data_IF_135857537314
#
_entry.id   IF_135857537314
#
_cell.length_a   1.000
_cell.length_b   1.000
_cell.length_c   1.000
_cell.angle_alpha   90.00
_cell.angle_beta   90.00
_cell.angle_gamma   90.00
#
_symmetry.space_group_name_H-M   'P 1'
#
loop_
_entity.id
_entity.type
_entity.pdbx_description
1 polymer ?
#
# COMPACT_ATOMS: atom_id res chain seq x y z
N UNK A 1 18.49 -33.13 2.63
CA UNK A 1 18.14 -32.47 3.55
C UNK A 1 17.88 -32.61 5.11
N UNK A 2 18.69 -32.07 5.66
CA UNK A 2 18.76 -31.70 7.24
C UNK A 2 17.00 -31.38 7.70
N UNK A 3 16.21 -32.28 8.19
CA UNK A 3 15.16 -32.44 9.14
C UNK A 3 15.91 -31.22 10.06
N UNK A 4 14.78 -30.04 9.97
CA UNK A 4 15.07 -28.86 10.85
C UNK A 4 14.38 -29.49 12.08
N UNK A 5 14.70 -29.54 13.26
CA UNK A 5 13.55 -29.48 14.32
C UNK A 5 14.24 -28.80 15.44
N UNK A 6 13.10 -28.59 16.65
CA UNK A 6 13.51 -27.68 17.58
C UNK A 6 13.93 -28.50 18.83
N UNK A 7 14.71 -28.37 19.20
CA UNK A 7 15.60 -29.07 20.85
C UNK A 7 14.54 -28.42 21.59
N UNK A 8 14.98 -29.57 22.71
CA UNK A 8 13.73 -29.78 23.69
C UNK A 8 13.54 -28.75 24.71
N UNK A 9 14.21 -27.48 24.69
CA UNK A 9 14.47 -26.02 24.86
C UNK A 9 13.61 -25.15 24.18
N UNK A 10 13.51 -24.93 23.26
CA UNK A 10 12.64 -24.44 22.25
C UNK A 10 11.24 -24.84 22.24
N UNK A 11 10.99 -26.13 22.15
CA UNK A 11 9.67 -27.01 22.60
C UNK A 11 9.01 -26.23 23.59
N UNK A 12 10.06 -26.65 24.56
CA UNK A 12 9.43 -26.15 26.15
C UNK A 12 9.01 -24.86 26.36
N UNK A 13 10.02 -23.46 25.43
CA UNK A 13 9.64 -22.20 25.62
C UNK A 13 8.19 -22.34 24.25
N UNK A 14 8.26 -22.66 23.17
CA UNK A 14 7.06 -22.69 22.66
C UNK A 14 5.30 -23.06 22.99
N UNK A 15 5.57 -24.73 23.76
CA UNK A 15 4.75 -25.04 24.37
C UNK A 15 3.92 -23.96 25.53
N UNK A 16 4.93 -23.88 26.11
CA UNK A 16 4.98 -22.42 27.30
C UNK A 16 4.02 -21.41 26.62
N UNK A 17 4.39 -20.82 25.12
CA UNK A 17 3.60 -19.84 24.94
C UNK A 17 3.01 -19.64 24.30
N UNK A 18 2.36 -21.22 23.62
CA UNK A 18 0.67 -21.41 23.30
C UNK A 18 0.29 -21.49 24.51
N UNK A 19 0.44 -22.50 25.42
CA UNK A 19 0.12 -22.90 26.35
C UNK A 19 -1.05 -21.21 27.45
N UNK A 20 0.20 -20.30 27.22
CA UNK A 20 0.13 -19.03 27.69
C UNK A 20 -1.08 -18.14 26.88
N UNK A 21 -1.27 -18.60 25.59
CA UNK A 21 -2.36 -17.78 24.31
C UNK A 21 -3.46 -18.11 24.88
N UNK A 22 -3.50 -20.04 25.00
CA UNK A 22 -4.64 -20.57 24.92
C UNK A 22 -5.52 -20.59 26.56
N UNK A 23 -4.71 -20.08 27.45
CA UNK A 23 -5.56 -20.43 28.51
C UNK A 23 -5.91 -18.93 28.58
N UNK A 24 -7.29 -18.79 28.27
CA UNK A 24 -7.86 -17.54 28.68
C UNK A 24 -7.61 -16.96 29.13
N UNK A 25 -7.46 -15.44 28.60
CA UNK A 25 -7.06 -14.30 29.43
C UNK A 25 -8.43 -13.69 29.83
N UNK A 26 -8.06 -13.36 30.91
CA UNK A 26 -9.34 -12.41 31.30
C UNK A 26 -9.44 -10.90 31.18
N UNK A 27 -8.37 -10.39 29.67
CA UNK A 27 -8.39 -9.38 29.34
C UNK A 27 -8.00 -10.12 27.65
N UNK A 28 -8.58 -9.89 26.81
CA UNK A 28 -7.96 -10.13 25.68
C UNK A 28 -7.19 -9.34 25.31
N UNK A 29 -7.35 -8.05 25.70
CA UNK A 29 -5.69 -7.36 25.16
C UNK A 29 -4.30 -8.15 25.62
N UNK A 30 -4.50 -9.11 26.94
CA UNK A 30 -3.38 -9.16 27.10
C UNK A 30 -2.88 -10.54 26.16
N UNK A 31 -3.97 -10.91 25.34
CA UNK A 31 -3.06 -12.08 24.76
C UNK A 31 -2.56 -11.16 23.55
N UNK A 32 -2.98 -10.20 23.41
CA UNK A 32 -2.26 -9.56 22.30
C UNK A 32 -0.34 -9.47 22.29
N UNK A 33 -0.75 -8.55 23.86
CA UNK A 33 0.76 -8.27 24.30
C UNK A 33 1.67 -9.36 25.00
N UNK A 34 1.09 -10.64 24.83
CA UNK A 34 1.61 -11.91 24.58
C UNK A 34 2.11 -12.44 23.86
N UNK A 35 1.06 -12.26 22.65
CA UNK A 35 1.83 -12.34 21.27
C UNK A 35 2.59 -11.54 20.81
N UNK A 36 2.61 -10.35 20.86
CA UNK A 36 3.47 -9.11 20.19
C UNK A 36 4.85 -9.21 21.39
N UNK A 37 4.89 -9.77 22.61
CA UNK A 37 5.57 -9.83 23.67
C UNK A 37 7.11 -11.18 23.03
N UNK A 38 6.50 -12.20 22.62
CA UNK A 38 7.18 -13.52 22.22
C UNK A 38 7.87 -13.27 20.93
N UNK A 39 7.06 -12.35 20.11
CA UNK A 39 7.91 -12.27 18.79
C UNK A 39 8.37 -11.00 18.74
N UNK A 40 8.53 -10.04 19.59
CA UNK A 40 9.80 -9.40 19.81
C UNK A 40 10.99 -9.68 20.29
N UNK A 41 10.82 -10.94 21.60
CA UNK A 41 12.08 -11.26 22.20
C UNK A 41 12.48 -12.59 21.19
N UNK A 42 11.71 -12.83 20.01
CA UNK A 42 11.92 -14.26 19.50
C UNK A 42 12.69 -13.32 18.02
N UNK A 43 12.75 -12.11 17.73
CA UNK A 43 13.02 -11.73 16.18
C UNK A 43 14.42 -11.21 15.83
N UNK A 44 14.51 -11.97 15.24
CA UNK A 44 15.88 -12.36 14.12
C UNK A 44 16.24 -13.48 14.59
N UNK A 45 15.90 -14.32 15.43
CA UNK A 45 16.91 -15.49 15.77
C UNK A 45 16.81 -16.58 15.14
N UNK A 46 17.76 -17.52 15.05
CA UNK A 46 17.54 -19.09 14.74
C UNK A 46 16.06 -19.55 14.93
N UNK A 47 16.24 -19.23 16.68
CA UNK A 47 14.42 -19.87 17.19
C UNK A 47 13.33 -19.56 15.92
N UNK A 48 12.78 -17.99 15.80
CA UNK A 48 12.55 -17.72 15.04
C UNK A 48 12.00 -18.28 13.63
N UNK A 49 13.50 -18.28 13.34
CA UNK A 49 13.52 -18.88 11.63
C UNK A 49 12.93 -20.63 11.85
N UNK A 50 13.24 -20.98 12.65
CA UNK A 50 12.53 -22.49 12.77
C UNK A 50 10.81 -22.68 13.17
N UNK A 51 10.73 -21.81 14.21
CA UNK A 51 9.17 -21.62 14.51
C UNK A 51 8.34 -21.54 13.33
N UNK A 52 8.91 -20.45 12.68
CA UNK A 52 7.90 -19.64 11.17
C UNK A 52 8.10 -21.64 10.24
N UNK A 53 8.87 -22.32 9.97
CA UNK A 53 8.89 -23.36 9.34
C UNK A 53 8.30 -24.54 9.86
N UNK A 54 8.42 -24.55 11.21
CA UNK A 54 7.65 -26.00 11.77
C UNK A 54 6.18 -25.95 12.31
N UNK A 55 5.93 -24.37 12.85
CA UNK A 55 5.40 -24.24 13.29
C UNK A 55 3.95 -23.51 13.14
N UNK A 56 4.16 -22.44 12.05
CA UNK A 56 3.45 -21.91 10.91
C UNK A 56 1.78 -21.76 11.57
N UNK A 57 0.70 -23.09 10.98
CA UNK A 57 -0.06 -22.76 11.03
C UNK A 57 -0.29 -22.50 12.59
N UNK A 58 0.33 -22.87 13.69
CA UNK A 58 -0.15 -22.26 14.96
C UNK A 58 0.23 -21.47 15.29
N UNK A 59 1.14 -20.71 14.78
CA UNK A 59 1.34 -19.08 15.12
C UNK A 59 0.44 -18.56 14.15
N UNK A 60 -0.25 -18.84 12.93
CA UNK A 60 -1.27 -18.15 12.06
C UNK A 60 -2.48 -18.29 12.56
N UNK A 61 -2.76 -19.27 13.41
CA UNK A 61 -3.90 -19.10 14.17
C UNK A 61 -4.26 -18.30 15.30
N UNK A 62 -2.78 -18.39 16.23
CA UNK A 62 -3.22 -17.13 16.96
C UNK A 62 -2.92 -15.98 16.48
N UNK A 63 -2.39 -15.31 15.42
CA UNK A 63 -2.16 -14.42 14.68
C UNK A 63 -3.96 -14.11 14.14
N UNK A 64 -4.46 -14.68 13.63
CA UNK A 64 -5.81 -14.69 13.35
C UNK A 64 -6.78 -14.32 14.19
N UNK A 65 -6.55 -15.04 15.78
CA UNK A 65 -7.53 -14.94 16.83
C UNK A 65 -6.78 -12.91 17.83
N UNK A 66 -5.63 -12.75 17.51
CA UNK A 66 -5.39 -11.39 17.52
C UNK A 66 -5.66 -10.59 17.10
N UNK A 67 -6.30 -10.74 15.01
CA UNK A 67 -6.73 -9.53 14.60
C UNK A 67 -8.43 -10.00 14.50
N UNK A 68 -8.97 -10.85 15.51
CA UNK A 68 -10.59 -10.69 15.60
C UNK A 68 -10.53 -10.13 16.71
N UNK A 69 -9.83 -10.20 17.74
CA UNK A 69 -9.73 -9.33 19.25
C UNK A 69 -9.64 -7.88 18.58
N UNK A 70 -8.91 -7.70 17.58
CA UNK A 70 -8.50 -6.11 17.37
C UNK A 70 -9.86 -5.23 16.61
N UNK A 71 -10.48 -6.17 15.56
CA UNK A 71 -11.59 -5.66 14.75
C UNK A 71 -12.93 -5.68 15.77
N UNK A 72 -12.77 -6.58 16.82
CA UNK A 72 -13.88 -6.05 18.23
C UNK A 72 -13.75 -4.84 18.87
N UNK A 73 -12.57 -4.65 18.96
CA UNK A 73 -12.03 -3.80 20.40
C UNK A 73 -12.40 -2.21 19.22
N UNK A 74 -13.32 -1.75 20.53
CA UNK A 74 -13.96 -0.43 20.34
C UNK A 74 -12.67 1.00 20.53
N UNK A 75 -11.63 0.84 21.37
CA UNK A 75 -10.33 1.56 21.60
C UNK A 75 -9.80 1.87 20.77
N UNK A 76 -10.33 3.12 19.64
CA UNK A 76 -8.99 3.01 18.17
C UNK A 76 -7.22 3.35 19.03
N UNK A 77 -7.13 3.91 20.25
CA UNK A 77 -5.71 4.23 20.41
C UNK A 77 -5.22 3.41 20.93
N UNK A 78 -5.75 2.23 21.74
CA UNK A 78 -5.20 0.89 21.33
C UNK A 78 -4.73 -0.13 20.36
N UNK A 79 -5.70 0.36 19.13
CA UNK A 79 -5.66 -0.41 18.16
C UNK A 79 -4.16 -0.24 17.76
N UNK A 80 -4.19 1.16 17.51
CA UNK A 80 -2.67 2.18 16.85
C UNK A 80 -1.71 1.04 17.57
N UNK A 81 -1.16 1.24 19.26
CA UNK A 81 -0.47 0.65 19.96
C UNK A 81 -0.01 -0.98 19.24
N UNK A 82 -1.07 -1.04 18.90
CA UNK A 82 -0.82 -2.81 18.79
C UNK A 82 -0.43 -2.71 17.00
N UNK A 83 -1.09 -1.66 16.21
CA UNK A 83 -0.46 -2.07 15.27
C UNK A 83 1.10 -1.45 14.93
N UNK A 84 1.92 -0.63 15.67
CA UNK A 84 3.09 0.09 16.09
C UNK A 84 4.02 -1.31 16.56
N UNK A 85 3.11 -2.02 17.55
CA UNK A 85 4.23 -3.09 18.32
C UNK A 85 4.16 -4.61 17.05
N UNK A 86 3.37 -4.48 16.48
CA UNK A 86 3.05 -6.01 15.77
C UNK A 86 3.78 -6.27 14.63
N UNK A 87 2.97 -5.01 13.65
CA UNK A 87 3.17 -4.70 11.97
C UNK A 87 4.65 -5.30 11.90
N UNK A 88 5.71 -4.35 12.54
CA UNK A 88 6.94 -4.63 12.10
C UNK A 88 7.40 -6.13 12.35
N UNK A 89 7.23 -6.21 13.34
CA UNK A 89 7.77 -7.36 13.73
C UNK A 89 6.94 -9.04 12.30
N UNK A 90 6.49 -8.57 12.68
CA UNK A 90 5.64 -9.72 11.39
C UNK A 90 5.74 -9.45 10.08
N UNK A 91 6.30 -8.30 9.57
CA UNK A 91 6.63 -7.93 8.08
C UNK A 91 7.31 -8.73 7.32
N UNK A 92 8.57 -9.92 8.06
CA UNK A 92 9.21 -10.86 7.23
C UNK A 92 8.48 -12.24 7.32
N UNK A 93 6.73 -12.24 7.31
CA UNK A 93 6.57 -13.45 7.74
C UNK A 93 5.00 -13.25 6.48
N UNK A 94 4.64 -14.71 6.00
CA UNK A 94 3.63 -14.55 5.43
C UNK A 94 2.47 -14.60 6.37
N UNK A 95 2.29 -13.60 7.64
CA UNK A 95 1.06 -13.89 8.48
C UNK A 95 0.74 -12.37 7.75
N UNK A 96 1.27 -11.36 7.33
CA UNK A 96 0.81 -10.10 7.35
C UNK A 96 -0.22 -10.18 5.50
N UNK A 97 0.47 -11.26 4.73
CA UNK A 97 0.14 -11.66 3.23
C UNK A 97 -1.22 -12.33 3.18
N UNK A 98 -0.89 -12.96 4.04
CA UNK A 98 -2.34 -14.22 3.91
C UNK A 98 -3.55 -13.34 4.73
N UNK A 99 -3.45 -12.23 5.76
CA UNK A 99 -4.40 -11.76 6.84
C UNK A 99 -4.59 -10.24 6.49
N UNK A 100 -4.45 -10.05 5.05
CA UNK A 100 -3.85 -8.54 4.47
C UNK A 100 -5.58 -7.97 4.32
N UNK A 101 -6.13 -8.66 4.15
CA UNK A 101 -7.91 -8.12 3.94
C UNK A 101 -8.82 -7.87 5.17
N UNK A 102 -8.26 -8.66 6.05
CA UNK A 102 -8.87 -8.75 7.21
C UNK A 102 -7.85 -7.59 8.27
N UNK A 103 -6.47 -6.98 8.04
CA UNK A 103 -6.20 -6.00 8.20
C UNK A 103 -6.31 -4.52 7.60
N UNK A 104 -6.59 -4.22 6.47
CA UNK A 104 -7.13 -3.60 5.92
C UNK A 104 -8.89 -3.17 6.24
N UNK A 105 -9.75 -4.36 6.67
CA UNK A 105 -11.14 -4.18 7.29
C UNK A 105 -11.07 -3.39 8.66
N UNK A 106 -9.68 -3.79 9.40
CA UNK A 106 -9.39 -3.16 11.18
C UNK A 106 -9.37 -1.72 10.92
N UNK A 107 -8.62 -1.10 9.70
CA UNK A 107 -8.22 -0.05 9.75
C UNK A 107 -9.44 0.72 9.84
N UNK A 108 -10.11 0.15 7.76
CA UNK A 108 -11.39 0.70 7.48
C UNK A 108 -12.40 1.20 8.52
N UNK A 109 -12.77 -0.10 10.05
CA UNK A 109 -13.33 0.27 10.94
C UNK A 109 -12.99 1.26 12.31
N UNK A 110 -11.91 2.10 12.09
CA UNK A 110 -11.91 2.41 12.87
C UNK A 110 -11.95 3.66 12.71
N UNK A 111 -13.11 4.40 13.41
CA UNK A 111 -13.89 5.32 14.00
C UNK A 111 -12.97 7.21 13.67
N UNK A 112 -12.14 6.74 14.48
CA UNK A 112 -11.47 8.21 14.64
C UNK A 112 -10.07 8.49 13.67
N UNK A 113 -10.61 9.28 12.59
CA UNK A 113 -9.94 9.79 11.54
C UNK A 113 -7.96 9.94 11.83
N UNK A 114 -8.05 10.24 13.03
CA UNK A 114 -6.44 10.41 13.41
C UNK A 114 -5.74 9.18 13.04
N UNK A 115 -6.45 7.94 13.99
CA UNK A 115 -6.36 7.06 14.57
C UNK A 115 -6.21 6.19 12.63
N UNK A 116 -6.88 6.29 12.02
CA UNK A 116 -7.46 5.18 11.15
C UNK A 116 -6.25 5.65 10.42
N UNK A 117 -5.82 7.35 10.30
CA UNK A 117 -4.73 7.60 9.27
C UNK A 117 -3.29 7.14 9.89
N UNK A 118 -3.00 6.96 11.01
CA UNK A 118 -1.77 6.62 11.40
C UNK A 118 -1.51 4.87 11.33
N UNK A 119 -2.84 3.98 11.67
CA UNK A 119 -3.02 2.85 11.35
C UNK A 119 -2.12 2.33 9.93
N UNK A 120 -3.11 3.26 8.90
CA UNK A 120 -2.52 3.22 7.55
C UNK A 120 -1.34 3.57 7.05
N UNK A 121 -0.63 4.74 7.72
CA UNK A 121 0.53 4.76 7.52
C UNK A 121 1.52 3.91 7.80
N UNK A 122 1.24 3.15 9.27
CA UNK A 122 1.82 2.23 9.87
C UNK A 122 2.53 1.01 8.72
N UNK A 123 0.51 -0.07 8.39
CA UNK A 123 0.76 -0.51 7.93
C UNK A 123 1.07 -0.65 5.98
N UNK A 124 1.30 0.65 5.26
CA UNK A 124 2.21 1.56 4.41
C UNK A 124 3.50 1.34 4.47
N UNK A 125 3.80 1.76 5.97
CA UNK A 125 5.59 1.75 5.93
C UNK A 125 6.06 0.60 6.19
N UNK A 126 5.30 -0.48 6.83
CA UNK A 126 5.65 -2.15 6.60
C UNK A 126 5.53 -2.67 5.57
N UNK A 127 4.51 -2.75 4.90
CA UNK A 127 4.74 -3.21 3.41
C UNK A 127 5.50 -2.41 2.38
N UNK A 128 6.08 -1.46 2.62
CA UNK A 128 6.75 -0.51 1.46
C UNK A 128 7.81 -0.77 0.43
N UNK A 129 8.51 -2.11 1.12
CA UNK A 129 9.68 -3.10 0.42
C UNK A 129 9.85 -4.55 0.41
N UNK A 130 7.98 -4.57 0.33
CA UNK A 130 7.37 -5.80 0.57
C UNK A 130 6.79 -6.34 -0.93
N UNK A 131 6.17 -7.25 -1.69
CA UNK A 131 5.73 -7.69 -2.84
C UNK A 131 4.38 -7.23 -2.20
N UNK A 132 3.67 -6.87 -1.11
CA UNK A 132 2.79 -7.06 -0.94
C UNK A 132 2.09 -5.35 -1.62
N UNK A 133 2.71 -4.34 -0.87
CA UNK A 133 2.39 -3.25 -1.63
C UNK A 133 2.12 -3.18 -2.56
N UNK A 134 2.73 -3.69 -3.89
CA UNK A 134 2.52 -4.09 -5.32
C UNK A 134 1.50 -4.48 -5.83
N UNK A 135 1.20 -5.96 -5.37
CA UNK A 135 0.20 -7.27 -5.47
C UNK A 135 -1.36 -6.41 -4.99
N UNK A 136 -1.44 -5.23 -4.15
CA UNK A 136 -2.78 -4.98 -3.43
C UNK A 136 -2.13 -3.44 -3.60
N UNK A 137 -1.96 -3.06 -4.31
CA UNK A 137 -1.97 -1.16 -4.39
C UNK A 137 -3.44 -0.64 -4.60
N UNK A 138 -4.01 -1.00 -5.49
CA UNK A 138 -5.32 -0.49 -5.55
C UNK A 138 -6.25 -0.79 -3.92
N UNK A 139 -6.09 -1.61 -3.73
CA UNK A 139 -7.11 -2.11 -2.38
C UNK A 139 -6.25 -0.63 -1.06
N UNK A 140 -5.05 -0.72 -0.97
CA UNK A 140 -4.41 0.49 -0.51
C UNK A 140 -5.03 1.82 -0.62
N UNK A 141 -4.65 2.03 -2.07
CA UNK A 141 -5.63 3.36 -2.68
C UNK A 141 -7.03 3.53 -2.47
N UNK A 142 -7.83 2.45 -2.27
CA UNK A 142 -9.14 2.36 -1.89
C UNK A 142 -9.02 2.53 -0.26
N UNK A 143 -8.62 1.71 0.64
CA UNK A 143 -8.64 2.07 1.91
C UNK A 143 -8.61 3.73 2.30
N UNK A 144 -7.24 4.09 1.56
CA UNK A 144 -6.89 5.57 1.48
C UNK A 144 -7.94 6.60 1.39
N UNK A 145 -9.01 6.21 0.19
CA UNK A 145 -10.20 7.29 0.33
C UNK A 145 -11.15 6.75 1.13
N UNK A 146 -10.92 6.11 2.44
CA UNK A 146 -11.83 6.09 3.45
C UNK A 146 -11.40 6.95 4.31
N UNK A 147 -10.69 7.87 4.40
CA UNK A 147 -9.79 8.63 5.11
C UNK A 147 -10.05 10.25 5.45
N UNK A 148 -11.58 10.24 6.16
CA UNK A 148 -11.44 11.59 5.76
C UNK A 148 -11.08 12.55 6.72
N UNK A 149 -9.71 13.23 6.10
CA UNK A 149 -9.26 14.03 7.22
C UNK A 149 -8.87 15.10 6.16
N UNK A 150 -9.72 16.25 5.98
CA UNK A 150 -8.86 17.73 5.41
C UNK A 150 -7.70 17.79 5.09
N UNK A 151 -6.94 17.70 6.11
CA UNK A 151 -5.68 18.31 6.23
C UNK A 151 -4.84 17.23 5.38
N UNK A 152 -4.99 16.12 5.27
CA UNK A 152 -4.41 15.04 5.00
C UNK A 152 -4.19 14.46 3.56
N UNK A 153 -3.48 14.75 2.47
CA UNK A 153 -3.48 14.32 1.25
C UNK A 153 -2.66 12.89 1.52
N UNK A 154 -3.45 11.69 1.75
CA UNK A 154 -2.51 10.36 1.83
C UNK A 154 -2.42 10.23 1.01
N UNK A 155 -2.68 10.20 -0.49
CA UNK A 155 -2.19 9.90 -1.51
C UNK A 155 -1.03 10.23 -2.32
N UNK A 156 -0.40 11.92 -1.74
CA UNK A 156 0.74 12.51 -1.77
C UNK A 156 2.11 11.73 -1.12
N UNK A 157 1.10 11.47 0.21
CA UNK A 157 2.08 11.01 1.13
C UNK A 157 2.41 9.38 0.70
N UNK A 158 1.56 8.73 0.31
CA UNK A 158 2.13 7.24 -0.03
C UNK A 158 3.03 7.49 -1.44
N UNK A 159 2.59 8.36 -2.31
CA UNK A 159 3.20 8.42 -3.66
C UNK A 159 5.04 8.76 -2.95
N UNK A 160 4.94 9.55 -2.26
CA UNK A 160 6.41 10.41 -1.57
C UNK A 160 7.54 9.49 -0.66
N UNK A 161 6.41 8.64 -0.09
CA UNK A 161 6.71 7.08 0.61
C UNK A 161 7.41 5.83 -0.15
N UNK A 162 7.23 5.97 -1.49
CA UNK A 162 7.67 4.63 -2.09
C UNK A 162 8.71 5.40 -2.93
N UNK A 163 9.84 4.27 -2.76
CA UNK A 163 11.21 4.48 -3.53
C UNK A 163 11.31 4.86 -5.00
N UNK A 164 11.69 5.51 -6.24
CA UNK A 164 11.22 6.05 -7.40
C UNK A 164 11.37 4.52 -8.03
N UNK A 165 12.26 3.94 -7.80
CA UNK A 165 11.99 2.58 -8.75
C UNK A 165 10.93 1.25 -8.40
N UNK A 166 10.57 1.67 -7.32
CA UNK A 166 9.17 0.63 -6.93
C UNK A 166 8.03 1.35 -7.60
N UNK A 167 8.21 2.87 -7.85
CA UNK A 167 6.98 3.87 -8.36
C UNK A 167 6.97 3.36 -9.71
N UNK A 168 7.85 3.36 -10.40
CA UNK A 168 8.05 3.04 -11.54
C UNK A 168 7.76 1.32 -11.79
N UNK A 169 8.11 0.89 -11.20
CA UNK A 169 7.82 -1.11 -11.49
C UNK A 169 6.14 -1.02 -11.31
N UNK A 170 5.87 -0.18 -10.28
CA UNK A 170 4.25 -0.39 -9.93
C UNK A 170 3.15 0.63 -10.81
N UNK A 171 4.05 1.42 -11.75
CA UNK A 171 3.44 2.69 -12.11
C UNK A 171 2.20 2.05 -13.21
N UNK A 172 1.73 1.11 -13.58
CA UNK A 172 0.93 1.33 -14.59
C UNK A 172 -0.33 0.86 -13.21
N UNK A 173 -0.51 -0.24 -12.52
CA UNK A 173 -1.00 -0.54 -11.24
C UNK A 173 -1.48 0.85 -10.84
N UNK A 174 -0.54 1.36 -10.01
CA UNK A 174 -0.72 2.77 -9.40
C UNK A 174 -2.09 3.55 -10.44
N UNK A 175 -1.46 4.00 -11.93
CA UNK A 175 -2.01 4.92 -12.57
C UNK A 175 -4.02 4.58 -12.62
N UNK A 176 -3.90 2.90 -12.80
CA UNK A 176 -5.12 1.90 -13.12
C UNK A 176 -5.47 2.54 -11.15
N UNK A 177 -5.35 2.49 -10.49
CA UNK A 177 -5.93 2.50 -9.22
C UNK A 177 -6.35 3.69 -9.12
N UNK A 178 -6.22 4.93 -9.91
CA UNK A 178 -6.47 6.22 -9.46
C UNK A 178 -7.86 6.21 -10.18
N UNK A 179 -8.88 5.55 -11.01
CA UNK A 179 -9.77 5.22 -11.41
C UNK A 179 -11.17 4.67 -10.22
N UNK A 180 -10.31 4.76 -9.13
CA UNK A 180 -10.82 3.95 -7.37
C UNK A 180 -11.17 4.86 -6.57
N UNK A 181 -10.43 6.41 -6.79
CA UNK A 181 -10.87 7.30 -6.15
C UNK A 181 -11.84 8.23 -6.52
N UNK A 182 -12.93 8.25 -5.37
CA UNK A 182 -14.22 9.02 -6.14
C UNK A 182 -13.82 10.81 -6.19
N UNK A 183 -13.31 10.95 -5.41
CA UNK A 183 -13.16 12.41 -5.86
C UNK A 183 -12.34 12.90 -6.82
N UNK A 184 -12.71 13.69 -7.44
CA UNK A 184 -11.96 13.98 -8.65
C UNK A 184 -10.95 15.24 -8.67
N UNK A 185 -11.04 15.88 -7.55
CA UNK A 185 -9.51 16.91 -6.92
C UNK A 185 -8.41 16.14 -6.85
N UNK A 186 -8.63 14.41 -5.60
CA UNK A 186 -7.66 14.34 -4.97
C UNK A 186 -7.15 13.38 -6.51
N UNK A 187 -7.98 12.51 -7.07
CA UNK A 187 -7.75 12.19 -8.45
C UNK A 187 -6.82 12.90 -9.04
N UNK A 188 -7.29 13.91 -9.48
CA UNK A 188 -5.96 15.15 -9.99
C UNK A 188 -4.97 15.29 -9.31
N UNK A 189 -5.26 15.85 -7.88
CA UNK A 189 -3.70 15.65 -7.88
C UNK A 189 -3.13 14.44 -7.57
N UNK A 190 -3.33 13.41 -6.99
CA UNK A 190 -2.92 12.33 -7.43
C UNK A 190 -1.69 12.09 -8.90
N UNK A 191 -2.82 12.44 -9.90
CA UNK A 191 -2.12 12.40 -10.88
C UNK A 191 -1.04 13.43 -11.62
N UNK A 192 -0.83 14.58 -10.84
CA UNK A 192 -0.24 15.42 -11.27
C UNK A 192 1.03 14.99 -10.43
N UNK A 193 0.88 14.72 -9.34
CA UNK A 193 2.13 14.40 -8.12
C UNK A 193 2.80 13.16 -9.18
N UNK A 194 2.15 12.35 -9.24
CA UNK A 194 2.94 11.03 -10.44
C UNK A 194 3.58 11.50 -11.64
N UNK A 195 2.73 11.96 -12.41
CA UNK A 195 3.49 12.45 -13.56
C UNK A 195 4.84 13.39 -12.91
N UNK A 196 4.56 14.01 -12.20
CA UNK A 196 5.94 14.68 -11.72
C UNK A 196 7.32 14.02 -11.44
N UNK A 197 7.00 13.06 -10.66
CA UNK A 197 7.90 12.20 -10.07
C UNK A 197 8.68 11.34 -11.56
N UNK A 198 7.31 11.05 -12.47
CA UNK A 198 8.31 10.08 -13.85
C UNK A 198 8.83 11.25 -14.58
N UNK A 199 9.58 11.87 -14.36
CA UNK A 199 10.51 13.20 -15.59
C UNK A 199 11.16 11.64 -16.58
N UNK A 200 11.37 10.45 -16.16
CA UNK A 200 11.87 9.76 -17.51
C UNK A 200 10.62 9.48 -19.09
N UNK A 201 10.93 10.18 -19.78
CA UNK A 201 9.72 9.80 -21.00
C UNK A 201 9.81 8.90 -21.32
N UNK A 202 10.66 7.70 -21.06
CA UNK A 202 10.30 6.13 -21.75
C UNK A 202 9.56 5.29 -20.96
N UNK A 203 9.03 5.81 -19.83
CA UNK A 203 8.24 5.13 -18.53
C UNK A 203 6.82 5.53 -19.17
N UNK A 204 6.80 6.85 -19.47
CA UNK A 204 5.38 7.60 -19.68
C UNK A 204 5.17 6.70 -20.99
N UNK A 205 5.81 6.51 -22.03
CA UNK A 205 6.36 6.20 -23.59
C UNK A 205 5.28 4.80 -23.23
N UNK A 206 5.95 4.10 -22.84
CA UNK A 206 5.44 2.56 -22.14
C UNK A 206 3.90 2.61 -21.84
N UNK A 207 3.35 3.41 -21.05
CA UNK A 207 2.26 3.26 -20.38
C UNK A 207 1.44 4.44 -21.08
N UNK A 208 1.72 5.06 -21.80
CA UNK A 208 0.85 6.15 -22.22
C UNK A 208 -0.68 5.80 -22.55
N UNK A 209 -1.23 4.62 -23.08
CA UNK A 209 -2.73 4.08 -22.83
C UNK A 209 -3.14 4.06 -22.02
N UNK A 210 -2.77 3.60 -20.83
CA UNK A 210 -3.59 3.68 -18.89
C UNK A 210 -3.50 5.20 -19.01
N UNK A 211 -2.52 6.07 -19.02
CA UNK A 211 -2.46 7.16 -19.02
C UNK A 211 -3.95 8.00 -19.51
N UNK A 212 -3.77 7.67 -20.49
CA UNK A 212 -5.25 8.48 -21.03
C UNK A 212 -6.22 7.86 -21.02
N UNK A 213 -6.88 6.66 -20.30
CA UNK A 213 -7.77 6.09 -19.85
C UNK A 213 -7.55 6.39 -18.55
N UNK A 214 -6.96 7.03 -17.85
CA UNK A 214 -6.84 7.46 -16.39
C UNK A 214 -7.30 9.05 -16.78
N UNK A 215 -7.08 9.87 -17.72
CA UNK A 215 -7.39 11.22 -17.73
C UNK A 215 -9.00 10.97 -18.48
N UNK A 216 -9.45 10.37 -18.97
CA UNK A 216 -10.91 10.17 -19.42
C UNK A 216 -11.52 10.20 -18.36
N UNK A 217 -11.17 9.45 -17.21
CA UNK A 217 -12.14 9.53 -16.34
C UNK A 217 -12.73 10.92 -15.19
N UNK A 218 -11.53 12.00 -15.54
CA UNK A 218 -11.82 13.43 -15.07
C UNK A 218 -12.94 13.95 -15.55
N UNK A 219 -13.65 13.37 -16.53
CA UNK A 219 -14.66 14.46 -17.03
C UNK A 219 -14.66 15.67 -17.72
N UNK A 220 -15.21 16.23 -18.73
CA UNK A 220 -15.08 17.04 -19.65
C UNK A 220 -14.05 17.94 -19.29
N UNK A 221 -14.24 19.17 -18.30
CA UNK A 221 -14.18 20.01 -16.99
C UNK A 221 -12.89 19.54 -17.22
N UNK A 222 -12.34 18.72 -16.12
CA UNK A 222 -10.68 18.96 -15.38
C UNK A 222 -9.71 17.88 -16.80
N UNK A 223 -10.29 16.87 -17.76
CA UNK A 223 -9.86 16.49 -18.70
C UNK A 223 -8.56 17.98 -19.52
N UNK A 224 -9.05 18.71 -19.78
CA UNK A 224 -7.98 20.16 -20.48
C UNK A 224 -6.94 20.28 -19.37
N UNK A 225 -7.08 20.63 -18.18
CA UNK A 225 -5.60 20.86 -17.20
C UNK A 225 -5.34 19.84 -17.18
N UNK A 226 -5.32 18.58 -17.10
CA UNK A 226 -4.77 17.28 -16.48
C UNK A 226 -3.82 16.73 -18.18
N UNK A 227 -4.47 17.24 -18.70
CA UNK A 227 -3.95 16.97 -20.42
C UNK A 227 -2.61 17.78 -20.48
N UNK A 228 -2.48 19.61 -20.20
CA UNK A 228 -1.38 20.01 -20.17
C UNK A 228 -0.39 19.89 -19.21
N UNK A 229 -0.91 19.75 -18.04
CA UNK A 229 0.58 19.34 -17.38
C UNK A 229 0.97 17.64 -17.62
N UNK A 230 0.62 16.96 -17.97
CA UNK A 230 0.67 15.46 -18.40
C UNK A 230 1.49 15.89 -19.50
N UNK A 231 1.28 16.83 -20.92
CA UNK A 231 2.06 16.91 -21.58
C UNK A 231 3.42 17.79 -21.39
N UNK A 232 3.11 18.25 -19.99
CA UNK A 232 4.29 19.56 -19.61
C UNK A 232 5.38 18.61 -18.84
N UNK A 233 4.80 17.61 -18.05
CA UNK A 233 5.63 16.80 -17.53
C UNK A 233 7.05 15.67 -18.66
N UNK A 234 5.82 15.20 -19.50
CA UNK A 234 6.01 14.48 -20.52
C UNK A 234 7.86 14.21 -21.63
N UNK A 235 7.87 16.16 -21.41
CA UNK A 235 8.86 16.63 -22.50
C UNK A 235 8.14 16.32 -23.98
N UNK A 236 6.96 16.34 -24.35
CA UNK A 236 6.86 15.68 -25.74
C UNK A 236 7.91 15.21 -26.62
N UNK A 237 9.13 15.45 -26.77
CA UNK A 237 9.95 15.39 -27.37
C UNK A 237 10.60 14.55 -27.08
N UNK A 238 10.29 13.66 -25.88
CA UNK A 238 10.90 12.14 -26.01
C UNK A 238 9.80 10.97 -26.39
N UNK A 239 8.45 11.52 -27.06
CA UNK A 239 7.75 10.41 -27.50
C UNK A 239 8.17 10.37 -29.27
N UNK A 240 7.51 9.28 -29.09
CA UNK A 240 7.93 8.57 -30.90
C UNK A 240 6.78 9.34 -31.49
N UNK A 241 6.93 9.20 -33.00
CA UNK A 241 5.49 9.78 -33.86
C UNK A 241 4.58 9.13 -33.85
N UNK A 242 4.42 7.97 -33.10
CA UNK A 242 3.05 6.88 -33.03
C UNK A 242 2.28 7.25 -32.23
N UNK A 243 3.21 7.85 -30.75
CA UNK A 243 2.68 8.32 -29.82
C UNK A 243 1.86 9.39 -29.89
N UNK A 244 2.81 10.09 -30.69
CA UNK A 244 2.22 11.78 -30.72
C UNK A 244 1.16 11.85 -31.19
N UNK A 245 0.66 11.10 -32.47
CA UNK A 245 -0.44 10.96 -33.66
C UNK A 245 -1.36 10.30 -32.57
N UNK A 246 -1.25 9.21 -31.95
CA UNK A 246 -2.38 8.46 -30.71
C UNK A 246 -2.62 9.62 -29.50
N UNK A 247 -1.72 10.79 -29.32
CA UNK A 247 -2.70 11.95 -28.35
C UNK A 247 -3.30 12.72 -29.14
N UNK A 248 -2.77 13.09 -30.18
CA UNK A 248 -3.72 14.02 -31.27
C UNK A 248 -4.89 13.29 -31.95
N UNK A 249 -4.98 12.37 -32.03
CA UNK A 249 -6.53 11.50 -32.67
C UNK A 249 -7.36 11.04 -31.15
N UNK A 250 -6.99 11.38 -30.21
CA UNK A 250 -7.51 10.94 -28.76
C UNK A 250 -8.28 12.68 -28.72
N UNK A 251 -7.13 13.29 -28.46
CA UNK A 251 -7.67 15.18 -28.00
C UNK A 251 -7.58 15.93 -29.46
N UNK A 252 -8.62 15.70 -30.14
CA UNK A 252 -8.25 17.05 -31.58
C UNK A 252 -8.60 18.14 -31.17
N UNK A 253 -9.46 18.31 -29.81
CA UNK A 253 -9.87 19.95 -29.29
C UNK A 253 -8.44 20.77 -28.96
N UNK A 254 -7.48 19.75 -28.76
CA UNK A 254 -6.17 20.65 -28.38
C UNK A 254 -4.61 20.22 -29.21
N UNK A 255 -5.36 20.07 -30.39
CA UNK A 255 -4.73 19.69 -31.30
C UNK A 255 -3.51 21.08 -31.78
N UNK A 256 -4.40 22.72 -32.10
CA UNK A 256 -3.51 23.66 -31.70
C UNK A 256 -2.34 24.20 -30.94
N UNK A 257 -3.29 23.86 -29.44
CA UNK A 257 -1.70 23.99 -28.66
C UNK A 257 -0.97 22.79 -28.16
N UNK A 258 -0.94 21.31 -28.73
CA UNK A 258 -0.06 20.61 -29.16
C UNK A 258 1.20 20.79 -29.91
N UNK A 259 0.57 21.32 -31.21
CA UNK A 259 1.20 21.66 -32.43
C UNK A 259 2.44 22.78 -32.30
N UNK A 260 1.71 23.77 -31.40
CA UNK A 260 2.57 25.03 -30.41
C UNK A 260 3.38 24.69 -29.64
N UNK A 261 3.39 23.77 -29.02
CA UNK A 261 4.36 22.97 -27.73
C UNK A 261 5.52 21.92 -28.60
N UNK A 262 4.63 21.36 -29.23
CA UNK A 262 5.72 20.18 -30.15
C UNK A 262 6.58 21.43 -31.09
N UNK A 263 8.39 20.93 -30.98
CA UNK A 263 9.57 21.65 -31.68
C UNK A 263 8.87 21.49 -33.16
N UNK A 264 8.47 22.38 -33.79
CA UNK A 264 7.98 22.77 -35.35
C UNK A 264 9.59 21.22 -36.15
N UNK A 265 9.30 20.48 -36.49
CA UNK A 265 10.18 19.47 -37.28
C UNK A 265 11.17 20.41 -38.00
N UNK A 266 12.50 20.60 -37.81
CA UNK A 266 13.39 20.70 -39.08
C UNK A 266 13.90 19.30 -39.35
#
# INVERSE_FOLDING_TARGET
>A
MAHIRLDSSEKKRFNKFIDKLNKGFDNEINKIYEFNYFFYKTRGSNFEKKLIKIKYLEIETQFFEVLKVMEEMGNGGMKIDIFIDLFPIIERTHLLERNFNMILKIIENINDEYTKRSAFEILVWTILKTPLLENNFPLIVKLLDTINDEKYNGFSSLIFSIELQQLIKNFPSILSSLNTIDDVDDKRTAFYELMGLIEESSIIEDHLIIILNVMDSFGATHRQQCFFDMISAIKINGLSKKKRKLILDRFPEYSERIEEILPKEG
#
